data_IF_740330692399
#
_entry.id   IF_740330692399
#
_cell.length_a   1.000
_cell.length_b   1.000
_cell.length_c   1.000
_cell.angle_alpha   90.00
_cell.angle_beta   90.00
_cell.angle_gamma   90.00
#
_symmetry.space_group_name_H-M   'P 1'
#
loop_
_entity.id
_entity.type
_entity.pdbx_description
1 polymer ?
#
# COMPACT_ATOMS: atom_id res chain seq x y z
N UNK A 1 -15.59 -9.30 -11.40
CA UNK A 1 -15.04 -8.11 -12.14
C UNK A 1 -13.87 -8.59 -11.92
N UNK A 2 -13.14 -8.22 -13.35
CA UNK A 2 -11.61 -8.61 -13.68
C UNK A 2 -11.01 -7.23 -12.88
N UNK A 3 -10.35 -7.26 -11.73
CA UNK A 3 -9.60 -6.37 -11.53
C UNK A 3 -8.47 -5.38 -12.55
N UNK A 4 -8.52 -6.27 -13.57
CA UNK A 4 -7.92 -5.60 -14.76
C UNK A 4 -8.75 -4.49 -15.15
N UNK A 5 -9.23 -3.56 -14.86
CA UNK A 5 -9.37 -2.44 -14.72
C UNK A 5 -8.07 -1.59 -14.32
N UNK A 6 -7.40 -1.76 -15.73
CA UNK A 6 -6.18 -0.48 -14.87
C UNK A 6 -6.03 0.97 -14.41
N UNK A 7 -6.76 0.91 -13.54
CA UNK A 7 -6.88 1.78 -12.55
C UNK A 7 -5.38 1.78 -11.60
N UNK A 8 -4.22 2.28 -12.25
CA UNK A 8 -3.06 2.43 -11.81
C UNK A 8 -2.92 1.57 -9.84
N UNK A 9 -2.56 0.34 -9.85
CA UNK A 9 -2.18 -0.74 -8.95
C UNK A 9 -1.30 -0.63 -8.57
N UNK A 10 -0.68 0.26 -7.62
CA UNK A 10 0.74 -0.43 -7.06
C UNK A 10 0.87 -1.43 -5.95
N UNK A 11 2.06 -1.71 -6.55
CA UNK A 11 2.09 -3.60 -5.98
C UNK A 11 3.82 -3.21 -5.15
N UNK A 12 3.75 -3.04 -3.83
CA UNK A 12 4.71 -2.46 -3.02
C UNK A 12 5.15 -4.39 -1.99
N UNK A 13 6.23 -4.74 -2.45
CA UNK A 13 6.74 -5.66 -1.50
C UNK A 13 6.71 -5.27 0.19
N UNK A 14 6.99 -6.03 1.04
CA UNK A 14 7.15 -5.79 2.56
C UNK A 14 8.79 -5.02 2.62
N UNK A 15 9.64 -5.33 1.84
CA UNK A 15 11.07 -4.47 1.63
C UNK A 15 10.90 -3.30 1.22
N UNK A 16 10.10 -2.98 0.11
CA UNK A 16 9.94 -1.93 -0.38
C UNK A 16 9.26 -1.11 0.60
N UNK A 17 8.01 -1.37 1.36
CA UNK A 17 7.21 -0.50 1.83
C UNK A 17 8.19 -0.45 3.72
N UNK A 18 9.01 -1.21 3.63
CA UNK A 18 9.58 -1.07 5.02
C UNK A 18 10.82 0.01 4.41
N UNK A 19 11.08 0.25 3.26
CA UNK A 19 12.14 1.47 3.30
C UNK A 19 11.59 2.58 3.09
N UNK A 20 10.61 2.41 2.38
CA UNK A 20 9.36 3.87 2.69
C UNK A 20 9.04 4.36 3.85
N UNK A 21 9.14 3.31 4.94
CA UNK A 21 8.78 3.79 6.18
C UNK A 21 9.80 4.40 6.90
N UNK A 22 10.63 4.00 6.71
CA UNK A 22 11.92 4.13 7.52
C UNK A 22 12.76 5.61 6.71
N UNK A 23 12.46 5.92 5.16
CA UNK A 23 12.42 7.40 4.52
C UNK A 23 11.63 8.14 5.24
N UNK A 24 10.65 8.18 5.66
CA UNK A 24 9.54 8.95 6.27
C UNK A 24 8.54 9.20 7.91
N UNK A 25 9.87 7.85 8.72
CA UNK A 25 9.84 8.49 9.84
C UNK A 25 8.59 7.43 10.12
N UNK A 26 7.84 6.54 9.51
CA UNK A 26 7.23 6.00 10.07
C UNK A 26 7.06 4.36 10.69
N UNK A 27 7.09 3.64 11.97
CA UNK A 27 7.31 2.87 12.59
C UNK A 27 5.87 1.73 12.64
N UNK A 28 4.77 1.66 11.84
CA UNK A 28 3.39 1.04 11.98
C UNK A 28 2.49 1.33 11.28
N UNK A 29 1.80 0.63 10.52
CA UNK A 29 0.91 0.75 9.63
C UNK A 29 -0.48 0.51 10.64
N UNK A 30 -1.53 0.80 9.55
CA UNK A 30 -2.69 0.67 10.12
C UNK A 30 -2.84 -0.61 9.14
N UNK A 31 -4.01 -1.93 10.23
CA UNK A 31 -4.32 -3.28 10.00
C UNK A 31 -3.14 -4.04 9.18
N UNK A 32 -2.27 -3.70 9.68
CA UNK A 32 -0.85 -4.44 9.68
C UNK A 32 -0.24 -4.46 10.72
N UNK A 33 -0.10 -6.27 10.70
CA UNK A 33 0.46 -6.54 12.00
C UNK A 33 1.74 -6.56 11.70
N UNK A 34 3.37 -5.76 13.02
CA UNK A 34 4.07 -5.73 12.70
C UNK A 34 4.92 -6.61 12.66
N UNK A 35 4.60 -7.87 12.83
CA UNK A 35 5.19 -9.66 12.36
C UNK A 35 5.47 -9.47 10.96
N UNK A 36 4.59 -8.84 9.57
CA UNK A 36 4.55 -8.79 8.42
C UNK A 36 5.70 -8.73 7.98
N UNK A 37 6.14 -7.06 8.42
CA UNK A 37 7.14 -6.86 8.08
C UNK A 37 8.16 -7.47 8.76
N UNK A 38 8.63 -8.28 9.85
CA UNK A 38 9.79 -8.62 10.41
C UNK A 38 10.85 -9.40 9.53
N UNK A 39 11.71 -9.29 9.03
CA UNK A 39 12.60 -9.82 8.13
C UNK A 39 12.90 -9.18 6.84
N UNK A 40 12.34 -7.97 6.99
CA UNK A 40 12.92 -7.51 5.49
C UNK A 40 14.06 -6.58 5.43
N UNK A 41 14.42 -6.92 4.46
CA UNK A 41 15.68 -6.28 4.23
C UNK A 41 15.40 -4.60 3.28
N UNK A 42 15.14 -3.51 4.17
CA UNK A 42 15.74 -2.59 3.13
C UNK A 42 15.96 -1.78 2.34
N UNK A 43 17.54 -2.01 2.57
CA UNK A 43 18.30 -2.39 1.16
C UNK A 43 18.43 -2.89 -0.07
N UNK A 44 17.77 -4.06 -0.18
CA UNK A 44 16.74 -5.00 -1.11
C UNK A 44 15.50 -4.16 -1.75
N UNK A 45 14.82 -3.70 -0.60
CA UNK A 45 13.43 -2.48 -0.98
C UNK A 45 14.12 -1.19 -1.87
N UNK A 46 14.76 -0.96 -1.38
CA UNK A 46 15.10 0.52 -1.94
C UNK A 46 15.77 0.39 -3.70
N UNK A 47 16.44 -0.79 -3.90
CA UNK A 47 17.58 -0.92 -4.95
C UNK A 47 15.63 -1.71 -6.06
N UNK A 48 14.79 -2.56 -5.33
CA UNK A 48 13.58 -2.74 -5.95
C UNK A 48 12.98 -1.08 -6.54
N UNK A 49 12.67 -0.43 -5.82
CA UNK A 49 12.03 0.52 -5.78
C UNK A 49 13.09 1.66 -7.23
N UNK A 50 14.73 1.79 -6.66
CA UNK A 50 14.79 2.23 -8.01
C UNK A 50 14.52 1.43 -9.38
N UNK A 51 15.16 0.32 -9.83
CA UNK A 51 14.92 -0.79 -10.86
C UNK A 51 13.81 0.09 -11.56
N UNK A 52 12.78 0.10 -10.29
CA UNK A 52 11.02 0.14 -10.95
C UNK A 52 10.88 1.33 -11.03
N UNK A 53 11.74 2.71 -11.20
CA UNK A 53 11.28 3.89 -11.30
C UNK A 53 10.87 4.72 -9.91
N UNK A 54 10.16 4.06 -9.00
CA UNK A 54 9.18 4.39 -7.90
C UNK A 54 10.32 5.19 -7.11
N UNK A 55 11.53 5.24 -7.23
CA UNK A 55 12.64 5.67 -6.46
C UNK A 55 13.77 6.93 -7.44
N UNK A 56 13.88 7.96 -7.15
CA UNK A 56 14.78 8.32 -7.96
C UNK A 56 15.96 8.61 -7.25
N UNK A 57 17.33 8.24 -7.20
CA UNK A 57 18.46 8.08 -6.60
C UNK A 57 18.87 9.69 -6.76
N UNK A 58 18.85 10.48 -5.17
CA UNK A 58 19.71 11.59 -5.18
C UNK A 58 21.22 11.82 -5.43
N UNK A 59 21.08 12.86 -6.12
CA UNK A 59 22.86 13.08 -6.24
C UNK A 59 23.53 12.04 -5.42
N UNK A 60 24.63 11.77 -4.98
CA UNK A 60 25.84 11.03 -4.82
C UNK A 60 25.49 11.05 -2.79
N UNK A 61 25.39 12.89 -2.61
CA UNK A 61 25.04 12.77 -0.88
C UNK A 61 23.53 12.91 -1.02
N UNK A 62 22.38 12.95 -1.77
CA UNK A 62 21.19 13.69 -1.51
C UNK A 62 20.18 12.24 -1.02
N UNK A 63 19.07 12.78 -0.04
CA UNK A 63 17.85 11.95 -0.09
C UNK A 63 17.55 11.29 -1.23
N UNK A 64 17.11 9.92 -1.52
CA UNK A 64 16.44 9.31 -2.33
C UNK A 64 14.89 10.30 -2.29
N UNK A 65 14.57 10.56 -3.71
CA UNK A 65 13.37 10.95 -4.28
C UNK A 65 12.05 10.14 -4.30
N UNK A 66 11.28 10.08 -3.67
CA UNK A 66 10.01 9.10 -4.33
C UNK A 66 9.40 9.96 -5.07
N UNK A 67 8.56 8.62 -6.17
CA UNK A 67 8.03 9.57 -7.67
C UNK A 67 6.53 9.70 -7.06
N UNK A 68 6.19 11.33 -7.56
CA UNK A 68 4.79 12.00 -6.83
C UNK A 68 3.45 11.04 -6.89
N UNK A 69 3.39 9.81 -8.12
CA UNK A 69 2.31 9.33 -8.26
C UNK A 69 2.29 8.16 -6.48
N UNK A 70 3.43 7.29 -6.33
CA UNK A 70 3.91 6.85 -5.84
C UNK A 70 3.48 7.71 -4.22
N UNK A 71 4.26 8.61 -4.13
CA UNK A 71 4.07 9.60 -3.31
C UNK A 71 2.85 9.90 -2.88
N UNK A 72 1.64 10.20 -3.85
CA UNK A 72 0.42 10.32 -3.21
C UNK A 72 -0.43 9.08 -2.81
N UNK A 73 0.16 7.79 -3.24
CA UNK A 73 -0.79 6.27 -2.78
C UNK A 73 -0.06 6.34 -1.18
N UNK A 74 1.24 6.28 -0.86
CA UNK A 74 1.75 5.86 0.05
C UNK A 74 1.09 6.86 1.39
N UNK A 75 0.91 8.11 0.73
CA UNK A 75 0.58 9.34 2.07
C UNK A 75 -0.55 8.70 2.89
N UNK A 76 -1.65 8.58 2.38
CA UNK A 76 -2.63 8.32 3.03
C UNK A 76 -2.39 6.75 3.56
N UNK A 77 -1.56 5.96 3.20
CA UNK A 77 -1.41 4.33 3.92
C UNK A 77 -0.63 4.93 5.01
N UNK A 78 0.19 5.92 4.67
CA UNK A 78 1.56 5.86 6.03
C UNK A 78 0.79 6.75 7.17
N UNK A 79 0.11 7.68 6.86
CA UNK A 79 -0.58 8.82 7.51
C UNK A 79 -1.94 9.10 7.54
N UNK A 80 -2.72 8.23 7.52
CA UNK A 80 -4.12 8.38 7.03
C UNK A 80 -4.73 9.36 8.12
N UNK A 81 -5.47 10.03 7.83
CA UNK A 81 -6.53 10.94 8.67
C UNK A 81 -7.93 10.23 8.82
N UNK A 82 -8.07 9.23 8.26
CA UNK A 82 -9.02 8.22 8.72
C UNK A 82 -8.71 6.64 8.19
N UNK A 83 -9.64 5.66 8.60
CA UNK A 83 -8.94 4.18 8.12
C UNK A 83 -10.39 3.75 8.63
N UNK A 84 -10.71 2.75 7.52
CA UNK A 84 -12.09 1.73 7.71
C UNK A 84 -11.18 0.42 7.20
N UNK A 85 -11.15 -0.55 8.34
CA UNK A 85 -11.10 -2.15 8.04
C UNK A 85 -11.98 -2.75 8.13
N UNK A 86 -12.10 -4.16 7.38
CA UNK A 86 -13.31 -4.53 7.21
C UNK A 86 -12.47 -5.86 6.87
N UNK A 87 -12.83 -6.96 7.93
CA UNK A 87 -12.16 -8.41 8.19
C UNK A 87 -13.31 -9.31 7.47
N UNK A 88 -13.06 -10.21 6.96
CA UNK A 88 -13.63 -10.96 6.70
C UNK A 88 -13.38 -12.68 6.53
N UNK A 89 -13.93 -13.46 7.48
CA UNK A 89 -13.41 -14.82 7.50
C UNK A 89 -14.28 -15.64 7.25
N UNK A 90 -13.68 -16.53 5.65
CA UNK A 90 -14.36 -17.57 4.74
C UNK A 90 -13.62 -18.66 5.38
N UNK A 91 -14.39 -19.77 5.85
CA UNK A 91 -13.78 -21.15 6.29
C UNK A 91 -13.41 -21.85 5.11
N UNK A 92 -13.28 -21.54 3.71
CA UNK A 92 -12.03 -22.06 3.01
C UNK A 92 -10.99 -21.66 2.59
N UNK A 93 -11.12 -20.18 2.21
CA UNK A 93 -9.53 -19.27 2.46
C UNK A 93 -9.44 -18.59 3.42
N UNK A 94 -9.64 -18.38 4.51
CA UNK A 94 -9.23 -17.89 5.51
C UNK A 94 -9.31 -16.71 6.11
N UNK A 95 -8.81 -15.37 6.61
CA UNK A 95 -9.19 -14.37 6.99
C UNK A 95 -8.70 -13.39 5.38
N UNK A 96 -9.55 -12.40 5.38
CA UNK A 96 -9.32 -11.52 4.36
C UNK A 96 -9.31 -10.36 5.39
N UNK A 97 -8.78 -9.36 4.63
CA UNK A 97 -8.28 -7.67 5.39
C UNK A 97 -8.75 -6.83 4.02
N UNK A 98 -9.64 -5.87 4.07
CA UNK A 98 -9.41 -4.82 2.91
C UNK A 98 -9.13 -3.45 4.02
N UNK A 99 -8.48 -2.60 3.36
CA UNK A 99 -8.12 -1.62 4.17
C UNK A 99 -8.02 0.13 3.67
N UNK A 100 -9.54 0.33 3.77
CA UNK A 100 -9.89 2.02 3.24
C UNK A 100 -9.05 3.13 3.79
N UNK A 101 -8.11 4.02 3.58
CA UNK A 101 -7.34 4.72 3.83
C UNK A 101 -7.34 5.85 3.43
N UNK A 102 -7.96 7.01 4.16
CA UNK A 102 -8.37 8.49 3.34
C UNK A 102 -7.40 9.57 4.43
N UNK A 103 -6.77 10.26 3.27
CA UNK A 103 -5.62 11.70 3.44
C UNK A 103 -6.36 12.74 2.65
N UNK A 104 -7.09 13.64 3.31
CA UNK A 104 -7.11 14.94 2.48
C UNK A 104 -8.44 14.21 1.07
N UNK A 105 -7.90 14.66 0.07
CA UNK A 105 -9.06 14.48 -0.87
C UNK A 105 -8.57 12.64 -1.16
N UNK A 106 -7.32 12.39 -0.50
CA UNK A 106 -7.24 10.86 -1.62
C UNK A 106 -7.80 9.33 -1.01
N UNK A 107 -8.27 8.99 -1.48
CA UNK A 107 -8.87 7.76 -0.83
C UNK A 107 -7.96 6.63 -1.52
N UNK A 108 -7.29 5.65 -0.77
CA UNK A 108 -6.91 4.18 -1.16
C UNK A 108 -7.71 3.46 -0.76
N UNK A 109 -7.36 2.05 -1.44
CA UNK A 109 -7.74 0.54 -1.05
C UNK A 109 -6.11 -0.12 -1.06
N UNK A 110 -5.97 -0.33 0.10
CA UNK A 110 -5.09 -1.39 0.06
C UNK A 110 -5.58 -2.79 1.33
N UNK A 111 -4.74 -3.16 0.45
CA UNK A 111 -5.20 -5.66 0.17
C UNK A 111 -3.78 -5.63 0.19
N UNK A 112 -3.62 -7.56 0.65
CA UNK A 112 -2.25 -8.18 0.64
C UNK A 112 -2.63 -9.24 0.00
N UNK A 113 -2.49 -9.54 -1.59
CA UNK A 113 -2.95 -10.65 -2.04
C UNK A 113 -1.72 -11.60 -1.44
N UNK A 114 -1.02 -11.31 -1.14
CA UNK A 114 0.24 -12.45 -1.12
C UNK A 114 1.10 -11.73 0.63
N UNK A 115 1.41 -12.96 1.10
CA UNK A 115 2.05 -12.26 2.54
C UNK A 115 2.61 -11.20 2.60
N UNK A 116 3.62 -11.18 1.22
CA UNK A 116 4.84 -10.04 1.63
C UNK A 116 4.24 -9.23 0.40
N UNK A 117 2.68 -8.97 -0.13
CA UNK A 117 2.87 -8.22 -1.22
C UNK A 117 1.64 -7.18 -0.60
N UNK A 118 1.58 -5.90 -0.95
CA UNK A 118 0.89 -4.77 -0.75
C UNK A 118 0.51 -4.05 -1.83
N UNK A 119 -0.88 -4.31 -2.32
CA UNK A 119 -1.39 -4.14 -3.52
C UNK A 119 -2.26 -2.53 -2.56
N UNK A 120 -2.12 -1.29 -3.44
CA UNK A 120 -2.60 -0.15 -3.32
C UNK A 120 -3.38 0.72 -4.46
N UNK A 121 -4.76 0.85 -4.30
CA UNK A 121 -5.53 1.55 -5.18
C UNK A 121 -6.09 3.07 -5.20
N UNK A 122 -6.06 3.53 -5.64
CA UNK A 122 -6.63 4.84 -5.80
C UNK A 122 -7.96 4.56 -6.28
N UNK A 123 -8.68 5.39 -5.13
CA UNK A 123 -10.41 4.77 -5.24
C UNK A 123 -11.32 7.02 -5.25
N UNK A 124 -11.15 6.67 -6.62
CA UNK A 124 -11.40 8.24 -7.13
C UNK A 124 -13.03 8.74 -6.48
N UNK A 125 -13.63 7.98 -6.27
CA UNK A 125 -15.28 8.17 -5.73
C UNK A 125 -15.56 7.34 -4.33
N UNK A 126 -16.55 7.38 -3.38
CA UNK A 126 -17.04 6.62 -2.67
C UNK A 126 -17.70 5.26 -3.14
N UNK A 127 -18.51 5.65 -4.62
CA UNK A 127 -19.11 4.58 -5.41
C UNK A 127 -17.83 3.59 -5.92
N UNK A 128 -16.44 3.84 -5.90
CA UNK A 128 -15.68 3.03 -6.24
C UNK A 128 -14.95 1.92 -5.15
N UNK A 129 -15.37 2.62 -4.02
CA UNK A 129 -15.13 2.00 -2.58
C UNK A 129 -16.18 1.27 -2.63
N UNK A 130 -17.54 1.64 -2.65
CA UNK A 130 -18.62 0.45 -2.61
C UNK A 130 -18.96 -0.90 -3.73
N UNK A 131 -18.22 -0.35 -4.58
CA UNK A 131 -18.12 -1.37 -5.36
C UNK A 131 -17.16 -2.27 -4.87
N UNK A 132 -15.59 -2.24 -4.73
CA UNK A 132 -14.94 -2.93 -3.94
C UNK A 132 -14.89 -3.55 -3.09
N UNK A 133 -15.83 -3.02 -2.23
CA UNK A 133 -16.92 -3.79 -1.26
C UNK A 133 -17.38 -5.11 -1.73
N UNK A 134 -18.41 -4.48 -2.29
CA UNK A 134 -19.35 -5.86 -3.06
C UNK A 134 -18.88 -6.61 -3.54
N UNK A 135 -17.75 -6.48 -4.88
CA UNK A 135 -17.17 -7.16 -5.19
C UNK A 135 -16.43 -8.42 -4.25
N UNK A 136 -15.42 -7.57 -3.23
CA UNK A 136 -15.07 -8.65 -2.60
C UNK A 136 -15.68 -9.46 -1.35
N UNK A 137 -17.05 -8.78 -1.02
CA UNK A 137 -18.31 -9.80 -0.23
C UNK A 137 -19.49 -9.61 -1.09
N UNK A 138 -19.31 -10.46 -2.26
CA UNK A 138 -20.65 -11.00 -2.68
C UNK A 138 -21.31 -11.94 -1.51
#
# INVERSE_FOLDING_TARGET
MNLNDDRMAIFLTSNELQYLMGLLGVQTLVGIEPSLLQGAAPEAGRESLLSRELLQAGHPEGTNHIRGDLLHLIMPLLFPGRALVVIRNIPKTGTQTLIFLNRSKTTILHSMPQNDVHRLIELETAQDGIRALTEWFP
#
